data_IF_355628506450
#
_entry.id   IF_355628506450
#
_cell.length_a   1.000
_cell.length_b   1.000
_cell.length_c   1.000
_cell.angle_alpha   90.00
_cell.angle_beta   90.00
_cell.angle_gamma   90.00
#
_symmetry.space_group_name_H-M   'P 1'
#
loop_
_entity.id
_entity.type
_entity.pdbx_description
1 polymer ?
#
# COMPACT_ATOMS: atom_id res chain seq x y z
N UNK A 1 -10.79 23.07 -6.16
CA UNK A 1 -10.57 23.53 -4.71
C UNK A 1 -9.64 23.66 -4.38
N UNK A 2 -8.89 24.71 -3.47
CA UNK A 2 -7.54 24.96 -3.51
C UNK A 2 -6.97 24.46 -2.41
N UNK A 3 -6.01 23.34 -3.07
CA UNK A 3 -5.19 22.71 -1.70
C UNK A 3 -4.58 23.42 -0.63
N UNK A 4 -4.97 23.17 0.25
CA UNK A 4 -4.08 23.88 1.63
C UNK A 4 -3.14 23.02 1.64
N UNK A 5 -1.73 24.09 1.75
CA UNK A 5 -0.15 23.85 1.85
C UNK A 5 -0.15 23.53 3.50
N UNK A 6 0.54 23.07 3.75
CA UNK A 6 0.77 22.36 4.83
C UNK A 6 2.35 22.09 5.35
N UNK A 7 2.97 22.98 6.00
CA UNK A 7 4.58 23.44 6.41
C UNK A 7 5.51 22.08 6.98
N UNK A 8 4.59 21.05 7.74
CA UNK A 8 5.38 19.85 7.84
C UNK A 8 5.40 18.88 6.62
N UNK A 9 4.54 18.71 6.15
CA UNK A 9 4.51 18.12 4.38
C UNK A 9 5.84 18.62 3.46
N UNK A 10 5.75 20.11 3.66
CA UNK A 10 7.01 21.27 2.45
C UNK A 10 8.22 20.45 3.46
N UNK A 11 8.24 20.25 4.51
CA UNK A 11 9.38 20.19 5.30
C UNK A 11 10.19 19.01 5.25
N UNK A 12 9.42 17.75 5.23
CA UNK A 12 9.44 16.43 4.42
C UNK A 12 9.91 16.36 3.27
N UNK A 13 8.93 17.21 2.06
CA UNK A 13 9.37 17.15 0.97
C UNK A 13 11.02 17.73 0.42
N UNK A 14 11.28 19.09 0.78
CA UNK A 14 12.75 19.87 1.00
C UNK A 14 13.71 18.77 1.31
N UNK A 15 13.58 18.51 2.41
CA UNK A 15 14.42 17.68 3.44
C UNK A 15 15.05 16.43 2.47
N UNK A 16 13.89 15.34 1.67
CA UNK A 16 14.23 14.32 0.72
C UNK A 16 14.58 14.73 -0.33
N UNK A 17 14.19 16.06 -0.58
CA UNK A 17 14.91 16.20 -2.19
C UNK A 17 16.59 16.77 -1.78
N UNK A 18 16.78 17.81 -0.76
CA UNK A 18 18.20 17.56 -0.33
C UNK A 18 18.86 16.51 0.46
N UNK A 19 18.42 15.74 0.59
CA UNK A 19 19.21 14.57 0.91
C UNK A 19 19.57 13.87 -0.12
N UNK A 20 18.56 13.77 -1.61
CA UNK A 20 19.25 13.00 -2.79
C UNK A 20 19.71 14.08 -3.71
N UNK A 21 20.00 15.68 -3.88
CA UNK A 21 20.72 16.62 -4.61
C UNK A 21 21.97 16.38 -3.91
N UNK A 22 22.48 15.64 -2.56
CA UNK A 22 24.05 15.82 -2.16
C UNK A 22 24.52 14.31 -2.28
N UNK A 23 23.96 13.30 -2.44
CA UNK A 23 24.29 12.02 -2.51
C UNK A 23 24.60 12.08 -4.02
N UNK A 24 25.82 10.74 -4.02
CA UNK A 24 26.63 10.18 -4.98
C UNK A 24 26.45 9.63 -6.39
N UNK A 25 25.16 10.80 -7.39
CA UNK A 25 24.62 10.20 -8.32
C UNK A 25 23.31 10.94 -8.84
N UNK A 26 22.64 11.31 -9.73
CA UNK A 26 21.19 12.05 -9.75
C UNK A 26 20.62 10.91 -9.56
N UNK A 27 20.23 10.61 -8.54
CA UNK A 27 19.14 9.33 -7.88
C UNK A 27 17.43 10.11 -8.17
N UNK A 28 16.67 9.35 -8.38
CA UNK A 28 15.77 9.63 -8.99
C UNK A 28 14.94 9.61 -7.28
N UNK A 29 14.35 11.25 -7.16
CA UNK A 29 13.96 11.69 -6.26
C UNK A 29 12.14 10.90 -6.00
N UNK A 30 11.87 10.06 -4.99
CA UNK A 30 11.22 8.72 -5.04
C UNK A 30 9.75 8.98 -3.74
N UNK A 31 8.63 9.80 -3.79
CA UNK A 31 8.22 10.31 -2.78
C UNK A 31 6.88 9.08 -2.60
N UNK A 32 7.28 8.04 -1.26
CA UNK A 32 6.81 7.13 -1.21
C UNK A 32 5.77 7.45 0.29
N UNK A 33 4.64 7.09 0.38
CA UNK A 33 3.67 7.38 1.01
C UNK A 33 4.38 6.77 2.86
N UNK A 34 4.89 6.14 2.86
CA UNK A 34 6.14 6.38 4.27
C UNK A 34 6.85 7.67 4.61
N UNK A 35 7.29 8.71 3.35
CA UNK A 35 8.06 9.34 4.17
C UNK A 35 6.79 10.94 4.47
N UNK A 36 5.20 10.66 4.53
CA UNK A 36 4.88 11.20 5.00
C UNK A 36 3.57 10.05 5.80
N UNK A 37 4.41 9.03 6.47
CA UNK A 37 3.30 8.49 7.69
C UNK A 37 3.35 9.36 8.52
N UNK A 38 1.83 8.96 9.09
CA UNK A 38 1.38 10.39 10.11
C UNK A 38 1.06 11.47 9.96
N UNK A 39 1.02 12.16 8.03
CA UNK A 39 0.36 13.04 7.93
C UNK A 39 -0.80 12.67 6.75
N UNK A 40 -2.02 12.70 7.57
CA UNK A 40 -3.45 11.93 7.10
C UNK A 40 -3.05 12.97 5.21
N UNK A 41 -2.38 12.65 4.25
CA UNK A 41 -2.20 13.27 2.92
C UNK A 41 -2.53 12.12 2.34
N UNK A 42 -3.42 12.84 1.11
CA UNK A 42 -3.69 12.01 -0.33
C UNK A 42 -2.91 12.14 -1.52
N UNK A 43 -2.19 11.49 -2.83
CA UNK A 43 -1.67 11.47 -3.00
C UNK A 43 -1.71 12.92 -3.99
N UNK A 44 -3.11 13.25 -4.08
CA UNK A 44 -3.31 15.11 -4.70
C UNK A 44 -3.22 16.09 -4.03
N UNK A 45 -2.67 15.54 -2.70
CA UNK A 45 -2.31 17.16 -1.47
C UNK A 45 -0.66 16.70 -2.12
N UNK A 46 -0.12 15.83 -1.69
CA UNK A 46 1.46 15.58 -2.31
C UNK A 46 2.06 16.23 -3.67
N UNK A 47 0.73 16.17 -4.70
CA UNK A 47 1.44 16.50 -6.13
C UNK A 47 1.02 18.34 -5.90
N UNK A 48 -0.10 18.66 -5.12
CA UNK A 48 -0.25 20.28 -4.66
C UNK A 48 0.62 20.55 -4.32
N UNK A 49 1.56 20.16 -3.63
CA UNK A 49 2.63 21.02 -2.60
C UNK A 49 3.97 20.78 -3.86
N UNK A 50 4.20 19.69 -4.34
CA UNK A 50 5.21 19.45 -5.11
C UNK A 50 4.55 20.71 -6.12
N UNK A 51 3.81 21.00 -7.18
CA UNK A 51 3.32 21.93 -7.93
C UNK A 51 3.48 23.49 -7.10
N UNK A 52 3.35 23.41 -6.21
CA UNK A 52 3.52 25.04 -5.17
C UNK A 52 4.85 25.61 -5.05
N UNK A 53 5.19 24.09 -4.77
CA UNK A 53 7.06 24.21 -4.51
C UNK A 53 7.55 24.73 -6.01
N UNK A 54 7.64 24.03 -6.82
CA UNK A 54 8.00 24.42 -8.19
C UNK A 54 7.79 25.75 -8.76
N UNK A 55 6.49 26.61 -8.42
CA UNK A 55 5.66 27.31 -9.25
C UNK A 55 6.46 28.24 -8.55
N UNK A 56 6.68 28.49 -7.08
CA UNK A 56 7.02 29.46 -6.39
C UNK A 56 8.47 29.32 -6.12
N UNK A 57 9.13 28.20 -6.66
CA UNK A 57 10.85 28.23 -7.30
C UNK A 57 11.34 27.69 -6.38
N UNK A 58 11.26 27.05 -5.29
CA UNK A 58 11.60 26.58 -4.42
C UNK A 58 12.74 25.10 -4.47
N UNK A 59 11.79 24.93 -5.83
CA UNK A 59 12.11 23.25 -6.21
C UNK A 59 12.18 23.60 -7.80
N UNK A 60 13.26 22.98 -8.27
CA UNK A 60 13.10 22.72 -10.04
C UNK A 60 13.07 21.23 -10.48
N UNK A 61 11.62 21.16 -10.41
CA UNK A 61 11.47 20.03 -10.85
C UNK A 61 10.92 19.28 -12.26
N UNK A 62 11.66 18.48 -12.84
CA UNK A 62 11.47 17.68 -14.08
C UNK A 62 10.47 16.89 -13.95
N UNK A 63 9.15 17.16 -14.56
CA UNK A 63 8.25 16.12 -15.09
C UNK A 63 8.29 15.65 -16.39
N UNK A 64 7.80 14.09 -16.74
CA UNK A 64 7.56 13.69 -18.19
C UNK A 64 5.96 13.60 -18.29
N UNK A 65 5.81 14.09 -19.54
CA UNK A 65 4.01 14.14 -20.11
C UNK A 65 3.39 15.31 -20.40
N UNK A 66 2.28 15.33 -21.60
CA UNK A 66 1.43 16.22 -21.20
C UNK A 66 0.20 16.53 -20.80
N UNK A 67 0.32 17.38 -19.87
CA UNK A 67 -0.56 17.81 -19.12
C UNK A 67 -1.92 18.38 -19.80
N UNK A 68 -2.06 18.26 -20.84
CA UNK A 68 -3.15 19.22 -21.85
C UNK A 68 -3.80 18.09 -23.18
N UNK A 69 -2.70 16.69 -23.15
CA UNK A 69 -3.05 16.08 -24.70
C UNK A 69 -4.33 15.28 -24.40
N UNK A 70 -4.53 15.04 -25.54
CA UNK A 70 -6.41 14.64 -26.02
C UNK A 70 -5.80 13.31 -26.12
N UNK A 71 -7.11 12.35 -26.39
CA UNK A 71 -7.17 10.72 -26.12
C UNK A 71 -6.29 10.49 -28.18
N UNK A 72 -6.52 11.48 -28.75
CA UNK A 72 -6.04 11.43 -30.03
C UNK A 72 -4.45 11.67 -30.01
N UNK A 73 -3.71 11.82 -29.27
CA UNK A 73 -2.36 11.83 -29.05
C UNK A 73 -1.75 10.72 -28.49
N UNK A 74 -2.30 9.70 -27.86
CA UNK A 74 -2.18 7.98 -27.34
C UNK A 74 -1.56 7.20 -28.93
N UNK A 75 -0.07 7.13 -29.26
CA UNK A 75 0.48 5.99 -30.50
C UNK A 75 -0.36 4.68 -29.72
N UNK A 76 -1.36 3.88 -30.90
CA UNK A 76 -1.36 2.92 -30.42
C UNK A 76 -0.20 1.65 -31.24
N UNK A 77 1.00 1.78 -30.07
CA UNK A 77 1.85 0.72 -29.97
C UNK A 77 1.70 0.06 -28.38
N UNK A 78 1.93 -1.47 -28.91
CA UNK A 78 2.12 -2.30 -27.99
C UNK A 78 3.58 -2.32 -27.02
N UNK A 79 3.59 -2.22 -26.39
CA UNK A 79 5.26 -2.90 -25.01
C UNK A 79 4.63 -2.71 -24.03
N UNK A 80 4.05 -3.48 -22.78
CA UNK A 80 3.61 -3.48 -21.50
C UNK A 80 5.26 -3.70 -20.58
N UNK A 81 5.83 -2.50 -21.02
CA UNK A 81 7.24 -2.33 -20.22
C UNK A 81 7.52 -1.16 -19.45
N UNK A 82 7.53 -0.85 -18.30
CA UNK A 82 8.27 0.29 -17.68
C UNK A 82 6.41 1.44 -17.75
N UNK A 83 5.28 1.31 -16.65
CA UNK A 83 4.70 1.91 -16.44
C UNK A 83 4.55 2.52 -14.68
N UNK A 84 5.63 3.09 -14.15
CA UNK A 84 5.84 2.97 -12.54
C UNK A 84 4.86 4.10 -12.14
N UNK A 85 3.73 3.61 -11.20
CA UNK A 85 2.84 4.83 -10.50
C UNK A 85 2.05 5.76 -11.46
N UNK A 86 0.72 5.56 -11.36
CA UNK A 86 -0.79 6.06 -11.98
C UNK A 86 -1.01 6.90 -11.02
N UNK A 87 -0.91 8.41 -11.57
CA UNK A 87 -1.73 9.31 -10.54
C UNK A 87 -3.38 9.31 -11.47
N UNK A 88 -3.83 10.96 -10.70
CA UNK A 88 -5.19 11.49 -11.32
C UNK A 88 -5.67 13.03 -10.48
N UNK A 89 -5.10 14.09 -11.42
CA UNK A 89 -5.59 14.78 -10.99
C UNK A 89 -6.63 15.94 -10.47
N UNK A 90 -6.12 17.25 -10.49
CA UNK A 90 -7.07 18.48 -10.20
C UNK A 90 -7.25 19.61 -11.89
N UNK A 91 -8.65 19.70 -12.04
CA UNK A 91 -9.47 20.42 -12.89
C UNK A 91 -8.60 20.79 -14.12
N UNK A 92 -9.54 20.85 -14.67
CA UNK A 92 -9.94 21.52 -16.53
C UNK A 92 -10.17 21.18 -17.85
N UNK A 93 -11.10 19.68 -17.91
CA UNK A 93 -11.84 19.76 -19.16
C UNK A 93 -12.91 18.81 -19.06
N UNK A 94 -13.78 18.97 -19.94
CA UNK A 94 -15.17 18.23 -20.10
C UNK A 94 -15.04 16.93 -20.13
N UNK A 95 -13.74 16.57 -20.41
CA UNK A 95 -13.55 14.99 -20.61
C UNK A 95 -12.00 14.34 -20.01
N UNK A 96 -11.65 15.72 -19.03
CA UNK A 96 -10.56 14.94 -18.26
C UNK A 96 -9.51 14.73 -18.74
N UNK A 97 -8.35 15.27 -18.17
CA UNK A 97 -7.41 14.72 -18.57
C UNK A 97 -6.73 13.30 -17.92
N UNK A 98 -6.14 12.61 -19.40
CA UNK A 98 -5.78 11.01 -19.19
C UNK A 98 -4.32 10.82 -17.75
N UNK A 99 -4.57 10.39 -16.36
CA UNK A 99 -3.78 10.54 -15.65
C UNK A 99 -2.16 9.64 -16.01
N UNK A 100 -2.37 9.06 -16.75
CA UNK A 100 -1.11 7.87 -17.11
C UNK A 100 -0.19 8.93 -18.17
N UNK A 101 -0.01 9.86 -17.67
CA UNK A 101 0.54 10.83 -19.35
C UNK A 101 1.11 11.63 -18.29
N UNK A 102 1.50 11.42 -16.91
CA UNK A 102 2.49 12.50 -16.00
C UNK A 102 3.34 11.83 -15.14
N UNK A 103 4.17 11.79 -15.25
CA UNK A 103 5.49 11.00 -14.30
C UNK A 103 6.50 11.62 -13.61
N UNK A 104 6.93 12.63 -12.21
CA UNK A 104 7.96 12.89 -11.47
C UNK A 104 8.99 12.22 -11.71
N UNK A 105 9.98 13.28 -12.65
CA UNK A 105 11.46 12.26 -12.76
C UNK A 105 12.70 12.75 -11.53
N UNK A 106 12.81 14.04 -11.57
CA UNK A 106 13.66 14.17 -10.77
C UNK A 106 13.17 15.66 -10.09
N UNK A 107 13.54 16.05 -8.89
CA UNK A 107 13.84 17.51 -8.36
C UNK A 107 15.01 17.93 -7.99
N UNK A 108 15.34 19.34 -8.03
CA UNK A 108 16.91 19.91 -7.31
C UNK A 108 16.59 21.20 -6.47
N UNK A 109 16.67 20.85 -4.88
CA UNK A 109 16.43 22.58 -4.33
C UNK A 109 17.16 23.85 -5.42
N UNK A 110 16.25 25.04 -5.35
CA UNK A 110 17.06 25.78 -5.39
C UNK A 110 17.70 26.81 -3.82
N UNK A 111 18.47 27.05 -4.38
CA UNK A 111 18.69 28.68 -3.39
C UNK A 111 17.93 28.94 -2.65
N UNK A 112 16.89 29.32 -2.93
CA UNK A 112 15.40 30.07 -1.97
C UNK A 112 14.69 28.77 -1.44
N UNK A 113 14.43 27.48 -1.91
CA UNK A 113 14.38 25.89 -0.97
C UNK A 113 15.34 25.50 -0.16
N UNK A 114 16.63 25.52 -0.32
CA UNK A 114 17.95 25.71 0.95
C UNK A 114 17.59 26.82 1.79
N UNK A 115 16.91 28.05 1.60
CA UNK A 115 16.58 29.05 2.64
C UNK A 115 16.06 28.67 3.51
N UNK A 116 14.25 28.18 2.66
CA UNK A 116 13.22 27.76 3.10
C UNK A 116 13.55 26.32 4.25
N UNK A 117 14.15 25.36 3.76
CA UNK A 117 14.58 24.57 4.76
C UNK A 117 16.17 24.79 5.74
N UNK A 118 16.32 25.40 5.64
CA UNK A 118 17.46 26.02 7.09
C UNK A 118 16.46 26.84 8.07
N UNK A 119 15.35 27.36 7.37
CA UNK A 119 14.51 28.25 8.46
C UNK A 119 13.65 27.29 8.97
N UNK A 120 13.29 26.22 8.51
CA UNK A 120 12.41 25.08 8.91
C UNK A 120 13.17 24.34 9.70
N UNK A 121 14.50 23.90 10.00
CA UNK A 121 15.84 23.54 10.35
C UNK A 121 15.88 23.66 11.72
N UNK A 122 15.64 25.43 11.56
CA UNK A 122 15.84 26.26 12.95
C UNK A 122 14.74 26.09 13.98
N UNK A 123 13.36 26.40 12.85
CA UNK A 123 11.89 26.47 13.66
C UNK A 123 11.26 25.59 13.14
N UNK A 124 11.52 24.09 13.74
CA UNK A 124 10.80 22.70 12.86
C UNK A 124 9.51 22.96 13.15
N UNK A 125 8.26 22.77 12.12
CA UNK A 125 6.77 23.09 11.98
C UNK A 125 6.51 22.18 13.31
N UNK A 126 5.14 22.95 13.78
CA UNK A 126 4.51 22.45 15.26
C UNK A 126 4.10 21.21 15.39
N UNK A 127 3.57 20.80 14.08
CA UNK A 127 2.84 19.91 13.44
C UNK A 127 3.69 18.53 13.73
N UNK A 128 5.47 18.61 13.79
CA UNK A 128 6.45 17.62 13.76
C UNK A 128 6.56 17.23 15.24
N UNK A 129 6.46 17.77 16.53
CA UNK A 129 6.15 18.18 17.81
C UNK A 129 5.54 16.79 18.58
N UNK A 130 4.47 16.47 17.39
CA UNK A 130 3.56 15.57 17.11
C UNK A 130 4.47 13.99 16.94
N UNK A 131 5.21 13.77 17.75
CA UNK A 131 6.44 12.71 17.33
C UNK A 131 5.31 11.45 17.02
N UNK A 132 6.29 10.77 15.95
CA UNK A 132 5.63 10.03 15.09
C UNK A 132 4.30 9.61 15.73
N UNK A 133 3.31 10.20 14.71
CA UNK A 133 1.91 9.85 15.64
C UNK A 133 1.44 8.91 14.87
N UNK A 134 1.21 7.49 16.30
CA UNK A 134 1.13 6.19 15.94
C UNK A 134 0.43 6.28 14.41
N UNK A 135 0.91 4.87 13.66
CA UNK A 135 0.23 5.11 12.22
C UNK A 135 -1.62 4.49 12.43
N UNK A 136 -2.08 5.56 11.59
CA UNK A 136 -3.48 4.78 10.83
C UNK A 136 -4.40 4.12 11.52
N UNK A 137 -4.38 4.47 13.13
CA UNK A 137 -5.73 3.56 13.43
C UNK A 137 -7.00 4.10 13.31
N UNK A 138 -7.40 3.64 12.39
CA UNK A 138 -9.43 3.42 12.36
C UNK A 138 -9.63 2.61 11.57
N UNK A 139 -9.86 1.27 12.33
CA UNK A 139 -11.09 0.32 12.09
C UNK A 139 -10.85 -0.59 11.69
N UNK A 140 -9.92 -1.24 10.41
CA UNK A 140 -8.98 -2.37 10.51
C UNK A 140 -7.95 -3.09 10.89
N UNK A 141 -7.32 -2.00 11.98
CA UNK A 141 -5.83 -1.99 12.38
C UNK A 141 -6.03 -3.37 13.57
N UNK A 142 -6.59 -3.64 13.84
CA UNK A 142 -6.71 -4.49 15.46
C UNK A 142 -6.03 -6.41 14.54
N UNK A 143 -6.80 -6.34 13.20
CA UNK A 143 -5.93 -7.70 12.36
C UNK A 143 -4.90 -7.39 12.06
N UNK A 144 -4.52 -6.40 11.43
CA UNK A 144 -2.98 -6.14 10.93
C UNK A 144 -2.23 -5.84 11.66
N UNK A 145 -2.34 -5.47 13.12
CA UNK A 145 -1.51 -4.73 14.16
C UNK A 145 -0.92 -6.11 14.53
N UNK A 146 -2.08 -7.24 15.36
CA UNK A 146 -2.02 -8.41 15.84
C UNK A 146 -0.90 -9.33 14.89
N UNK A 147 -1.22 -9.58 13.33
CA UNK A 147 0.16 -9.82 12.59
C UNK A 147 1.23 -9.23 12.61
N UNK A 148 1.40 -7.90 12.56
CA UNK A 148 2.58 -7.01 12.79
C UNK A 148 3.49 -7.49 13.81
N UNK A 149 2.61 -7.49 14.59
CA UNK A 149 3.16 -7.86 16.51
C UNK A 149 4.06 -9.37 16.67
N UNK A 150 2.62 -10.29 16.35
CA UNK A 150 3.18 -11.47 16.10
C UNK A 150 4.08 -12.26 15.39
N UNK A 151 3.97 -11.52 14.54
CA UNK A 151 5.17 -11.78 13.14
C UNK A 151 6.45 -11.18 13.12
N UNK A 152 6.50 -10.13 14.00
CA UNK A 152 7.52 -9.16 14.19
C UNK A 152 7.91 -8.28 13.07
N UNK A 153 6.77 -7.92 12.63
CA UNK A 153 7.38 -7.00 11.31
C UNK A 153 7.52 -5.21 11.89
N UNK A 154 8.15 -4.64 11.28
CA UNK A 154 8.20 -3.28 11.39
C UNK A 154 7.28 -2.32 10.83
N UNK A 155 6.44 -2.67 9.97
CA UNK A 155 5.03 -1.95 9.66
C UNK A 155 3.48 -2.97 9.09
N UNK A 156 2.62 -2.06 9.25
CA UNK A 156 1.54 -2.74 8.50
C UNK A 156 1.11 -3.04 7.25
N UNK A 157 2.11 -2.40 6.49
CA UNK A 157 1.71 -2.69 4.88
C UNK A 157 2.62 -3.65 4.50
N UNK A 158 3.34 -4.27 5.20
CA UNK A 158 4.29 -5.85 5.18
C UNK A 158 3.28 -7.11 5.75
N UNK A 159 2.31 -6.47 6.95
CA UNK A 159 1.24 -6.97 7.16
C UNK A 159 0.42 -7.08 6.29
N UNK A 160 -0.31 -6.61 5.90
CA UNK A 160 -1.02 -6.52 4.51
C UNK A 160 -1.18 -7.58 3.75
N UNK A 161 0.58 -6.81 3.03
CA UNK A 161 0.82 -8.04 1.34
C UNK A 161 0.70 -9.30 1.91
N UNK A 162 2.10 -9.57 3.38
CA UNK A 162 1.73 -11.01 3.68
C UNK A 162 0.66 -11.65 3.86
N UNK A 163 -0.76 -11.21 4.31
CA UNK A 163 -1.87 -11.55 4.67
C UNK A 163 -2.31 -12.16 3.62
N UNK A 164 -2.45 -10.63 2.37
CA UNK A 164 -3.13 -11.15 1.42
C UNK A 164 -2.50 -12.66 0.50
N UNK A 165 -1.49 -12.46 0.43
CA UNK A 165 -0.47 -13.86 -0.33
C UNK A 165 -1.04 -14.82 0.32
N UNK A 166 -0.82 -15.18 2.12
CA UNK A 166 -1.46 -15.83 2.67
C UNK A 166 -3.05 -16.58 2.38
N UNK A 167 -3.77 -15.70 2.47
CA UNK A 167 -4.76 -15.74 2.28
C UNK A 167 -5.39 -16.54 0.92
N UNK A 168 -5.45 -15.79 -0.21
CA UNK A 168 -4.97 -15.91 -1.72
C UNK A 168 -4.60 -17.35 -1.70
N UNK A 169 -3.37 -17.98 -1.10
CA UNK A 169 -2.76 -19.02 -1.55
C UNK A 169 -3.38 -20.46 -0.43
N UNK A 170 -4.05 -19.87 0.52
CA UNK A 170 -5.42 -20.95 1.16
C UNK A 170 -6.37 -20.91 0.24
N UNK A 171 -6.94 -19.54 0.07
CA UNK A 171 -8.44 -19.89 -0.98
C UNK A 171 -7.61 -20.59 -1.59
N UNK A 172 -6.87 -20.49 -3.09
CA UNK A 172 -6.43 -21.21 -4.34
C UNK A 172 -6.79 -22.68 -4.35
N UNK A 173 -6.79 -22.99 -2.90
CA UNK A 173 -6.90 -24.63 -2.47
C UNK A 173 -8.30 -25.14 -2.07
N UNK A 174 -9.59 -24.00 -2.00
CA UNK A 174 -10.41 -24.24 -1.28
C UNK A 174 -11.79 -24.14 -2.82
N UNK A 175 -13.03 -24.50 -2.05
CA UNK A 175 -14.45 -24.49 -3.33
C UNK A 175 -14.50 -23.32 -3.43
N UNK A 176 -15.26 -22.60 -3.95
CA UNK A 176 -15.91 -20.62 -4.43
C UNK A 176 -16.91 -20.82 -2.99
N UNK A 177 -17.37 -22.19 -2.49
CA UNK A 177 -18.76 -21.86 -1.44
C UNK A 177 -17.83 -21.89 -0.01
N UNK A 178 -17.00 -22.25 0.11
CA UNK A 178 -15.97 -22.60 1.05
C UNK A 178 -15.58 -20.92 1.59
N UNK A 179 -15.36 -20.37 -0.04
CA UNK A 179 -14.20 -19.16 0.77
C UNK A 179 -15.06 -17.76 0.96
N UNK A 180 -16.73 -18.55 0.35
CA UNK A 180 -17.73 -17.13 0.46
C UNK A 180 -18.26 -17.39 1.79
N UNK A 181 -18.16 -18.75 2.40
CA UNK A 181 -19.12 -18.75 3.94
C UNK A 181 -17.82 -18.66 4.82
N UNK A 182 -16.06 -18.56 4.39
CA UNK A 182 -15.31 -17.98 5.24
C UNK A 182 -15.38 -16.80 5.13
N UNK A 183 -16.02 -15.69 4.05
CA UNK A 183 -15.69 -14.46 3.81
C UNK A 183 -16.61 -13.59 4.95
N UNK A 184 -17.70 -14.41 4.92
CA UNK A 184 -18.95 -14.01 5.44
C UNK A 184 -18.86 -14.21 6.93
N UNK A 185 -18.15 -14.53 7.76
CA UNK A 185 -17.51 -14.88 8.90
C UNK A 185 -16.21 -13.70 9.16
N UNK A 186 -15.89 -13.17 8.18
CA UNK A 186 -14.99 -11.98 8.54
C UNK A 186 -15.21 -11.00 8.25
N UNK A 187 -16.41 -10.66 7.72
CA UNK A 187 -17.52 -9.26 7.73
C UNK A 187 -18.11 -9.05 8.87
N UNK A 188 -17.20 -7.84 9.58
CA UNK A 188 -17.58 -7.03 10.47
C UNK A 188 -18.93 -5.99 10.40
N UNK A 189 -19.90 -5.61 10.84
CA UNK A 189 -20.70 -4.71 9.95
C UNK A 189 -20.33 -3.37 10.13
N UNK A 190 -19.85 -2.40 9.12
CA UNK A 190 -19.03 -0.99 8.96
C UNK A 190 -20.11 -0.12 9.32
N UNK A 191 -19.87 1.11 10.13
CA UNK A 191 -20.71 2.21 10.08
C UNK A 191 -20.22 3.26 8.72
N UNK A 192 -21.14 4.10 8.33
CA UNK A 192 -20.83 4.36 6.99
C UNK A 192 -19.56 5.52 7.01
N UNK A 193 -18.54 5.53 6.09
CA UNK A 193 -17.69 6.67 6.44
C UNK A 193 -17.10 6.84 4.86
N UNK A 194 -16.50 8.37 4.36
CA UNK A 194 -16.07 8.96 3.54
C UNK A 194 -15.26 8.13 2.51
N UNK A 195 -13.98 7.13 3.39
CA UNK A 195 -12.64 7.04 2.65
C UNK A 195 -12.46 5.66 2.49
N UNK A 196 -12.78 5.58 1.13
CA UNK A 196 -13.33 4.01 0.33
C UNK A 196 -12.03 3.30 0.16
N UNK A 197 -10.39 3.59 0.55
CA UNK A 197 -9.62 3.26 0.30
C UNK A 197 -9.33 2.50 2.23
N UNK A 198 -10.17 2.52 2.97
CA UNK A 198 -9.75 2.39 4.12
C UNK A 198 -11.19 1.44 4.51
N UNK A 199 -11.91 0.77 4.36
CA UNK A 199 -12.90 0.25 4.13
C UNK A 199 -12.83 -1.62 3.54
N UNK A 200 -11.22 -1.52 3.73
CA UNK A 200 -11.16 -3.00 3.28
C UNK A 200 -11.34 -4.10 4.77
N UNK A 201 -12.09 -4.63 5.07
CA UNK A 201 -12.64 -5.43 6.01
C UNK A 201 -11.80 -6.91 6.18
N UNK A 202 -11.45 -7.47 6.89
CA UNK A 202 -11.01 -8.63 6.85
C UNK A 202 -11.70 -9.81 5.44
N UNK A 203 -12.78 -9.93 5.31
CA UNK A 203 -13.20 -10.30 4.53
C UNK A 203 -12.69 -9.74 2.59
N UNK A 204 -12.04 -8.25 2.84
CA UNK A 204 -11.50 -8.05 1.40
C UNK A 204 -10.38 -8.57 1.26
N UNK A 205 -9.15 -8.63 2.56
CA UNK A 205 -8.32 -9.17 2.51
C UNK A 205 -8.90 -10.49 1.83
N UNK A 206 -9.18 -11.30 2.48
CA UNK A 206 -9.74 -12.52 2.36
C UNK A 206 -9.53 -12.76 0.64
N UNK A 207 -10.80 -12.06 0.15
CA UNK A 207 -11.18 -12.40 -1.04
C UNK A 207 -10.76 -11.39 -2.59
N UNK A 208 -9.65 -11.67 -1.75
CA UNK A 208 -8.32 -10.27 -2.87
C UNK A 208 -9.18 -8.94 -3.07
N UNK A 209 -8.19 -7.91 -2.31
CA UNK A 209 -8.36 -6.45 -2.74
C UNK A 209 -8.58 -5.80 -4.42
N UNK A 210 -7.72 -6.78 -5.08
CA UNK A 210 -7.43 -6.81 -6.82
C UNK A 210 -8.95 -7.50 -7.16
N UNK A 211 -10.07 -6.44 -7.92
CA UNK A 211 -11.47 -7.13 -8.49
C UNK A 211 -10.75 -8.08 -9.59
N UNK A 212 -9.47 -8.09 -10.33
CA UNK A 212 -9.41 -8.87 -11.58
C UNK A 212 -8.88 -10.90 -10.99
N UNK A 213 -8.15 -10.33 -9.86
CA UNK A 213 -7.65 -11.59 -9.14
C UNK A 213 -9.06 -12.09 -8.63
N UNK A 214 -9.97 -11.33 -7.87
CA UNK A 214 -10.78 -12.08 -7.23
C UNK A 214 -11.97 -12.75 -8.34
N UNK A 215 -12.07 -12.22 -9.59
CA UNK A 215 -12.63 -12.36 -10.54
C UNK A 215 -12.02 -13.76 -11.19
N UNK A 216 -10.90 -14.09 -11.33
CA UNK A 216 -9.92 -14.90 -11.68
C UNK A 216 -9.87 -16.20 -10.93
N UNK A 217 -9.72 -15.99 -9.77
CA UNK A 217 -9.93 -17.08 -8.14
C UNK A 217 -11.19 -17.81 -8.64
N UNK A 218 -12.26 -17.23 -8.36
CA UNK A 218 -13.91 -17.60 -8.77
C UNK A 218 -13.69 -18.46 -10.53
N UNK A 219 -13.29 -18.40 -11.58
CA UNK A 219 -13.13 -19.29 -12.17
C UNK A 219 -12.35 -20.48 -12.26
N UNK A 220 -11.28 -20.26 -12.03
CA UNK A 220 -10.13 -21.47 -11.76
C UNK A 220 -11.15 -22.35 -10.40
N UNK A 221 -10.13 -23.84 -11.05
CA UNK A 221 -10.99 -25.07 -9.71
C UNK A 221 -9.68 -24.90 -8.65
N UNK A 222 -10.03 -25.40 -8.00
CA UNK A 222 -9.11 -24.91 -6.41
C UNK A 222 -7.98 -26.17 -6.90
N UNK A 223 -7.11 -25.34 -6.61
CA UNK A 223 -5.24 -26.38 -7.00
C UNK A 223 -5.28 -27.27 -5.39
N UNK A 224 -4.01 -28.51 -5.85
CA UNK A 224 -3.65 -29.38 -5.19
C UNK A 224 -1.95 -28.54 -4.97
N UNK A 225 -2.20 -27.79 -3.70
CA UNK A 225 -0.99 -27.22 -3.90
C UNK A 225 -0.44 -28.04 -2.18
N UNK A 226 1.04 -28.45 -2.58
CA UNK A 226 1.94 -28.92 -1.62
C UNK A 226 2.18 -28.54 -0.67
N UNK A 227 2.58 -28.75 0.73
CA UNK A 227 3.10 -28.11 1.57
C UNK A 227 4.58 -27.10 1.51
N UNK A 228 5.34 -27.80 0.84
CA UNK A 228 6.75 -27.25 -0.07
C UNK A 228 6.20 -26.31 -0.81
N UNK A 229 5.47 -26.29 -1.73
CA UNK A 229 4.96 -25.25 -2.86
C UNK A 229 4.11 -24.42 -1.92
N UNK A 230 3.37 -24.69 -0.94
CA UNK A 230 2.59 -23.15 0.13
C UNK A 230 3.34 -22.62 0.55
N UNK A 231 4.54 -23.12 0.71
CA UNK A 231 5.82 -22.18 1.83
C UNK A 231 6.70 -21.55 0.82
N UNK A 232 6.82 -22.13 -0.53
CA UNK A 232 7.64 -21.56 -1.17
C UNK A 232 6.89 -20.26 -2.33
N UNK A 233 5.72 -20.21 -2.28
CA UNK A 233 4.49 -19.11 -2.68
C UNK A 233 4.67 -18.26 -1.67
N UNK A 234 4.54 -18.11 -0.50
CA UNK A 234 4.54 -17.20 0.28
C UNK A 234 6.23 -16.23 0.56
N UNK A 235 7.22 -17.54 0.14
CA UNK A 235 8.36 -16.61 0.49
C UNK A 235 8.71 -15.92 -0.63
N UNK A 236 8.03 -15.98 -1.68
CA UNK A 236 8.41 -15.64 -3.17
C UNK A 236 7.55 -14.64 -3.38
N UNK A 237 6.73 -14.50 -3.09
CA UNK A 237 5.36 -13.73 -3.26
C UNK A 237 4.90 -12.80 -2.22
N UNK A 238 5.09 -12.71 -0.85
CA UNK A 238 4.95 -12.38 0.22
C UNK A 238 5.77 -11.01 0.79
N UNK A 239 7.28 -11.01 0.06
CA UNK A 239 7.72 -10.10 0.63
C UNK A 239 8.63 -9.69 1.83
N UNK A 240 9.09 -10.59 2.37
CA UNK A 240 8.98 -11.54 3.71
C UNK A 240 10.40 -10.12 4.02
N UNK A 241 10.68 -9.57 5.45
CA UNK A 241 11.62 -9.45 5.43
C UNK A 241 12.87 -10.53 5.76
N UNK A 242 14.24 -9.81 5.79
CA UNK A 242 15.33 -11.00 5.93
C UNK A 242 15.33 -11.55 7.13
N UNK A 243 15.32 -11.20 7.97
CA UNK A 243 15.05 -10.95 9.18
C UNK A 243 13.79 -11.65 9.98
N UNK A 244 12.89 -12.16 9.52
CA UNK A 244 11.33 -12.63 9.70
C UNK A 244 11.60 -14.15 9.02
N UNK A 245 11.32 -15.25 9.49
CA UNK A 245 11.14 -16.84 9.08
C UNK A 245 9.33 -16.87 8.78
N UNK A 246 9.52 -17.76 7.57
CA UNK A 246 8.20 -17.54 7.20
C UNK A 246 7.17 -18.50 8.42
N UNK A 247 7.54 -19.24 8.44
CA UNK A 247 6.88 -20.32 9.67
C UNK A 247 6.58 -19.26 10.95
N UNK A 248 6.82 -18.27 11.33
CA UNK A 248 6.29 -17.38 12.25
C UNK A 248 5.47 -16.42 11.52
N UNK A 249 5.46 -15.94 10.36
CA UNK A 249 4.82 -14.84 9.78
C UNK A 249 3.60 -15.75 9.51
N UNK A 250 3.49 -17.22 8.55
CA UNK A 250 2.21 -17.83 8.75
C UNK A 250 1.56 -17.94 9.67
N UNK A 251 2.15 -18.65 10.61
CA UNK A 251 1.30 -18.54 12.21
C UNK A 251 0.87 -17.31 13.00
N UNK A 252 1.31 -16.35 12.68
CA UNK A 252 1.04 -14.98 12.96
C UNK A 252 -0.51 -14.83 12.11
N UNK A 253 -0.16 -14.95 10.83
CA UNK A 253 -1.22 -14.60 10.04
C UNK A 253 -2.81 -15.92 10.69
N UNK A 254 -2.23 -17.06 10.67
CA UNK A 254 -3.13 -18.27 11.36
C UNK A 254 -4.26 -17.92 12.61
N UNK A 255 -3.10 -17.64 13.37
CA UNK A 255 -3.52 -16.47 14.74
C UNK A 255 -4.50 -16.01 14.39
N UNK A 256 -4.03 -14.75 13.77
CA UNK A 256 -5.07 -13.95 13.74
C UNK A 256 -6.20 -14.00 13.09
N UNK A 257 -6.41 -14.75 11.99
CA UNK A 257 -7.43 -15.21 11.40
C UNK A 257 -8.77 -16.07 12.42
N UNK A 258 -7.94 -17.01 12.94
CA UNK A 258 -8.86 -17.63 13.93
C UNK A 258 -9.40 -17.19 14.89
N UNK A 259 -8.75 -15.70 15.43
CA UNK A 259 -9.41 -15.09 16.31
C UNK A 259 -11.01 -14.22 15.99
N UNK A 260 -11.16 -14.04 14.30
CA UNK A 260 -12.32 -13.56 13.99
C UNK A 260 -12.85 -14.71 13.31
N UNK A 261 -12.53 -16.44 13.66
CA UNK A 261 -13.28 -17.35 13.05
C UNK A 261 -14.10 -18.00 14.22
N UNK A 262 -15.78 -18.64 13.52
CA UNK A 262 -15.91 -19.62 14.46
C UNK A 262 -15.24 -20.79 14.21
N UNK A 263 -15.69 -21.38 15.22
CA UNK A 263 -14.62 -23.34 15.49
C UNK A 263 -14.87 -23.89 14.37
N UNK A 264 -16.28 -23.89 13.28
CA UNK A 264 -16.88 -24.47 12.58
C UNK A 264 -15.96 -23.95 10.81
N UNK A 265 -15.79 -22.96 11.16
CA UNK A 265 -14.71 -22.09 9.78
C UNK A 265 -13.58 -22.53 9.81
N UNK A 266 -13.10 -22.49 11.32
CA UNK A 266 -11.67 -22.98 11.82
C UNK A 266 -11.62 -24.27 11.13
N UNK A 267 -12.56 -25.77 11.58
CA UNK A 267 -12.49 -27.24 10.46
C UNK A 267 -12.21 -26.77 9.80
N UNK A 268 -13.27 -26.18 8.89
CA UNK A 268 -13.46 -26.39 7.44
C UNK A 268 -12.19 -25.89 6.75
N UNK A 269 -11.27 -24.97 6.94
CA UNK A 269 -10.54 -24.39 6.59
C UNK A 269 -9.20 -25.63 6.90
N UNK A 270 -9.00 -26.11 7.85
CA UNK A 270 -7.91 -26.84 7.89
C UNK A 270 -8.06 -28.54 7.27
N UNK A 271 -9.64 -28.55 6.41
CA UNK A 271 -9.39 -29.83 5.70
C UNK A 271 -9.19 -29.94 4.63
N UNK A 272 -8.36 -28.25 4.02
CA UNK A 272 -7.75 -27.74 2.44
C UNK A 272 -6.13 -27.57 3.43
N UNK A 273 -5.70 -27.81 3.98
CA UNK A 273 -4.81 -26.88 4.58
C UNK A 273 -3.68 -28.61 4.29
N UNK A 274 -2.94 -28.56 3.61
CA UNK A 274 -1.71 -29.41 3.50
C UNK A 274 -0.83 -30.16 4.83
N UNK A 275 -0.95 -31.36 4.89
CA UNK A 275 0.25 -31.82 5.95
C UNK A 275 1.00 -30.50 7.06
N UNK A 276 1.98 -30.19 6.99
CA UNK A 276 2.83 -29.58 8.14
C UNK A 276 1.96 -28.04 7.99
N UNK A 277 1.89 -27.52 7.09
CA UNK A 277 0.41 -25.81 7.02
C UNK A 277 -0.65 -26.51 8.15
N UNK A 278 -1.19 -27.73 7.72
CA UNK A 278 -2.22 -28.44 8.58
C UNK A 278 -2.04 -28.19 10.41
N UNK A 279 -1.10 -29.19 10.14
CA UNK A 279 -0.06 -28.59 11.92
C UNK A 279 -0.24 -27.26 12.03
N UNK A 280 0.45 -26.46 11.29
CA UNK A 280 0.62 -25.18 12.00
C UNK A 280 -0.48 -24.04 11.96
N UNK A 281 -1.85 -24.67 10.82
CA UNK A 281 -3.20 -23.63 11.78
C UNK A 281 -3.53 -24.23 12.69
N UNK A 282 -3.57 -25.99 13.09
CA UNK A 282 -3.84 -26.13 14.14
C UNK A 282 -3.23 -25.63 15.97
N UNK A 283 -1.63 -25.55 15.24
CA UNK A 283 -1.10 -24.86 16.68
C UNK A 283 -0.70 -23.58 16.52
N UNK A 284 -1.51 -22.77 15.81
CA UNK A 284 -1.32 -21.14 15.99
C UNK A 284 -2.38 -20.42 16.95
#
# INVERSE_FOLDING_TARGET
MPIDIRDDVVYIMLKKIDECDRGPGPDEVNFSETDFAGLKITPKDVLGHLDYLNQRQYINAEFTGNAYGNQEDVPDAVAPKEFDFRIANSFGAADGPLPHLISFKKAELTEKGRQMLDEMNADPPKALESGPAVPIADKDSPFLERVMVKANLTDLYDARDITEVVFRTMRDMMTNEAVDRVAEELHEPMEPTDEKALQNEVADLWIDTNPLVRFLSRVRPPLIIKEDTFLFRIRQEAGIPQETDVDTVLKAVFSAAKDELSEDRIKEIAEFLPGKIRQMWDHA
#
